data_IF_361613400861
#
_entry.id   IF_361613400861
#
_cell.length_a   1.000
_cell.length_b   1.000
_cell.length_c   1.000
_cell.angle_alpha   90.00
_cell.angle_beta   90.00
_cell.angle_gamma   90.00
#
_symmetry.space_group_name_H-M   'P 1'
#
loop_
_entity.id
_entity.type
_entity.pdbx_description
1 polymer ?
#
# COMPACT_ATOMS: atom_id res chain seq x y z
N UNK A 1 3.40 -18.99 2.65
CA UNK A 1 2.42 -18.29 2.16
C UNK A 1 2.02 -17.23 3.67
N UNK A 2 1.65 -17.69 4.64
CA UNK A 2 1.53 -17.12 6.05
C UNK A 2 2.77 -16.34 6.40
N UNK A 3 4.00 -17.24 6.56
CA UNK A 3 5.11 -16.77 7.01
C UNK A 3 5.42 -14.97 6.17
N UNK A 4 5.21 -14.54 5.21
CA UNK A 4 5.62 -13.69 4.60
C UNK A 4 4.56 -12.05 4.68
N UNK A 5 3.37 -13.03 5.33
CA UNK A 5 2.17 -11.88 6.02
C UNK A 5 2.89 -11.40 7.56
N UNK A 6 2.65 -12.93 8.00
CA UNK A 6 3.14 -12.15 9.42
C UNK A 6 5.06 -11.42 9.63
N UNK A 7 5.78 -11.69 8.67
CA UNK A 7 6.76 -10.87 8.76
C UNK A 7 6.29 -9.16 8.08
N UNK A 8 5.14 -8.93 7.25
CA UNK A 8 4.95 -7.89 6.81
C UNK A 8 4.28 -7.26 8.16
N UNK A 9 3.16 -8.07 8.66
CA UNK A 9 2.49 -7.41 9.93
C UNK A 9 3.72 -6.87 10.91
N UNK A 10 4.73 -8.05 11.17
CA UNK A 10 5.58 -6.83 12.05
C UNK A 10 6.73 -6.12 12.12
N UNK A 11 6.50 -5.66 10.86
CA UNK A 11 7.42 -4.83 9.94
C UNK A 11 6.65 -3.19 9.82
N UNK A 12 5.14 -3.35 10.19
CA UNK A 12 4.26 -2.50 10.15
C UNK A 12 3.38 -1.94 11.54
N UNK A 13 3.88 -2.77 12.94
CA UNK A 13 3.44 -2.90 13.89
C UNK A 13 4.52 -1.41 14.45
N UNK A 14 5.43 -1.64 14.08
CA UNK A 14 6.88 -0.26 14.73
C UNK A 14 6.90 0.82 14.03
N UNK A 15 5.96 1.11 13.01
CA UNK A 15 5.78 2.65 12.41
C UNK A 15 4.73 3.20 12.99
N UNK A 16 5.54 4.54 13.48
CA UNK A 16 4.33 5.62 14.22
C UNK A 16 3.52 6.10 13.55
N UNK A 17 1.86 6.14 13.91
CA UNK A 17 0.65 6.23 12.93
C UNK A 17 0.25 7.56 13.36
N UNK A 18 0.20 8.39 12.49
CA UNK A 18 -0.70 9.86 12.76
C UNK A 18 -1.67 9.62 13.20
N UNK A 19 -2.54 10.04 14.24
CA UNK A 19 -3.74 9.82 14.85
C UNK A 19 -4.49 10.91 13.93
N UNK A 20 -5.88 10.55 13.12
CA UNK A 20 -6.78 11.58 12.54
C UNK A 20 -8.08 10.73 13.24
N UNK A 21 -8.98 11.74 13.15
CA UNK A 21 -10.58 11.51 13.86
C UNK A 21 -11.42 10.54 12.63
N UNK A 22 -10.68 10.79 11.68
CA UNK A 22 -11.86 9.81 10.69
C UNK A 22 -11.02 9.96 9.48
N UNK A 23 -10.77 8.49 8.70
CA UNK A 23 -9.74 8.28 8.03
C UNK A 23 -10.17 8.52 6.51
N UNK A 24 -9.04 8.50 5.51
CA UNK A 24 -9.74 8.40 4.13
C UNK A 24 -10.54 7.56 3.62
N UNK A 25 -11.64 7.89 2.86
CA UNK A 25 -12.76 7.18 2.36
C UNK A 25 -12.61 6.60 1.05
N UNK A 26 -12.65 6.11 0.81
CA UNK A 26 -12.97 5.10 -0.43
C UNK A 26 -14.86 5.15 -1.13
N UNK A 27 -15.16 5.04 -2.57
CA UNK A 27 -16.00 4.87 -2.76
C UNK A 27 -16.80 3.90 -2.18
N UNK A 28 -17.94 3.61 -1.58
CA UNK A 28 -18.75 2.44 -0.63
C UNK A 28 -18.13 2.27 0.18
N UNK A 29 -17.23 2.64 1.16
CA UNK A 29 -17.19 2.88 2.83
C UNK A 29 -18.36 3.05 3.17
N UNK A 30 -18.85 2.97 4.58
CA UNK A 30 -19.86 3.20 5.29
C UNK A 30 -19.03 4.65 5.85
N UNK A 31 -19.62 6.05 5.83
CA UNK A 31 -19.62 6.86 6.09
C UNK A 31 -19.55 7.01 7.72
N UNK A 32 -20.24 6.20 8.48
CA UNK A 32 -20.15 6.12 9.79
C UNK A 32 -18.75 5.18 10.39
N UNK A 33 -17.99 4.26 9.30
CA UNK A 33 -17.03 3.47 10.00
C UNK A 33 -15.76 4.52 10.44
N UNK A 34 -15.24 4.73 11.65
CA UNK A 34 -14.67 5.24 12.30
C UNK A 34 -13.34 4.67 12.06
N UNK A 35 -13.15 2.55 12.06
CA UNK A 35 -12.20 2.40 12.06
C UNK A 35 -11.72 2.50 10.60
N UNK A 36 -10.15 2.13 10.45
CA UNK A 36 -9.77 2.18 9.13
C UNK A 36 -9.76 1.38 8.15
N UNK A 37 -9.86 0.13 8.73
CA UNK A 37 -10.16 -1.31 8.33
C UNK A 37 -11.40 -1.31 6.84
N UNK A 38 -12.17 -0.18 6.69
CA UNK A 38 -12.58 -0.17 4.78
C UNK A 38 -11.52 0.70 4.08
N UNK A 39 -11.05 1.37 4.88
CA UNK A 39 -9.87 2.62 3.86
C UNK A 39 -8.64 1.20 3.65
N UNK A 40 -7.75 0.83 4.46
CA UNK A 40 -7.12 -0.17 3.89
C UNK A 40 -7.44 -1.36 3.07
N UNK A 41 -8.29 -2.04 3.38
CA UNK A 41 -9.11 -2.95 2.70
C UNK A 41 -8.75 -2.47 1.18
N UNK A 42 -9.53 -1.13 1.16
CA UNK A 42 -9.83 -0.63 -0.45
C UNK A 42 -8.30 -0.52 -1.51
N UNK A 43 -7.42 0.25 -0.17
CA UNK A 43 -6.28 0.72 -0.48
C UNK A 43 -5.14 -0.63 -0.92
N UNK A 44 -5.52 -1.66 -0.36
CA UNK A 44 -4.66 -3.30 -0.32
C UNK A 44 -5.15 -3.74 -1.68
N UNK A 45 -6.64 -3.29 -2.14
CA UNK A 45 -7.67 -3.62 -3.22
C UNK A 45 -6.65 -3.21 -4.55
N UNK A 46 -6.95 -2.05 -4.44
CA UNK A 46 -6.31 -1.13 -5.41
C UNK A 46 -4.81 -1.00 -6.00
N UNK A 47 -3.89 -0.87 -4.65
CA UNK A 47 -2.54 -1.29 -5.06
C UNK A 47 -2.49 -2.96 -5.80
N UNK A 48 -3.27 -3.78 -5.52
CA UNK A 48 -3.42 -5.50 -5.86
C UNK A 48 -3.58 -4.91 -7.47
N UNK A 49 -4.48 -4.61 -8.00
CA UNK A 49 -5.45 -4.28 -9.25
C UNK A 49 -4.28 -3.09 -9.91
N UNK A 50 -3.45 -2.35 -9.54
CA UNK A 50 -2.61 -1.62 -10.28
C UNK A 50 -1.11 -2.59 -10.16
N UNK A 51 -0.71 -3.53 -9.59
CA UNK A 51 0.25 -4.44 -9.99
C UNK A 51 0.18 -5.92 -10.10
N UNK A 52 -0.97 -6.12 -10.52
CA UNK A 52 -1.46 -7.59 -11.07
C UNK A 52 -1.78 -7.06 -12.77
N UNK A 53 -2.28 -5.58 -13.22
CA UNK A 53 -2.36 -5.52 -14.79
C UNK A 53 -1.10 -5.77 -15.18
N UNK A 54 0.47 -5.94 -14.78
CA UNK A 54 1.48 -6.22 -15.70
C UNK A 54 2.25 -6.63 -15.09
N UNK A 55 2.82 -7.59 -15.73
CA UNK A 55 4.23 -9.12 -15.39
C UNK A 55 4.92 -8.14 -15.02
N UNK A 56 5.23 -7.65 -13.75
CA UNK A 56 6.45 -7.39 -13.00
C UNK A 56 7.69 -8.06 -13.47
N UNK A 57 8.86 -7.97 -14.08
CA UNK A 57 9.72 -8.74 -14.77
C UNK A 57 10.94 -8.72 -13.52
N UNK A 58 10.51 -8.59 -12.14
CA UNK A 58 11.69 -8.72 -11.41
C UNK A 58 12.25 -10.50 -11.14
N UNK A 59 13.39 -10.01 -10.63
CA UNK A 59 14.05 -11.15 -10.25
C UNK A 59 13.80 -11.56 -8.71
N UNK A 60 12.84 -11.80 -8.40
CA UNK A 60 12.48 -12.38 -7.01
C UNK A 60 13.09 -13.52 -6.53
N UNK A 61 13.64 -14.08 -6.10
CA UNK A 61 14.27 -15.00 -5.73
C UNK A 61 13.19 -16.21 -4.61
N UNK A 62 12.51 -15.26 -3.87
CA UNK A 62 11.78 -15.76 -2.96
C UNK A 62 10.86 -14.97 -2.34
N UNK A 63 9.43 -15.68 -2.10
CA UNK A 63 8.39 -14.93 -1.01
C UNK A 63 8.85 -13.70 -0.13
N UNK A 64 8.44 -12.78 -0.29
CA UNK A 64 9.01 -11.90 1.24
C UNK A 64 7.85 -10.11 1.02
N UNK A 65 8.10 -9.53 2.10
CA UNK A 65 7.29 -8.78 2.31
C UNK A 65 8.51 -7.16 1.72
N UNK A 66 7.25 -6.12 1.78
CA UNK A 66 8.07 -5.16 1.71
C UNK A 66 6.90 -3.98 2.73
N UNK A 67 7.21 -3.11 3.13
CA UNK A 67 6.19 -1.59 3.93
C UNK A 67 6.65 -0.76 3.03
N UNK A 68 5.07 -0.18 2.18
CA UNK A 68 5.51 1.13 1.50
C UNK A 68 4.63 2.15 2.22
N UNK A 69 5.09 3.16 1.78
CA UNK A 69 4.68 4.60 2.26
C UNK A 69 3.63 5.16 0.88
N UNK A 70 2.36 5.44 1.53
CA UNK A 70 1.54 6.38 0.64
C UNK A 70 1.05 7.85 1.61
N UNK A 71 0.87 8.96 0.44
CA UNK A 71 0.42 9.93 1.10
C UNK A 71 -1.35 10.63 0.45
N UNK A 72 -2.31 10.42 1.63
CA UNK A 72 -3.73 11.18 1.31
C UNK A 72 -3.29 12.66 1.26
N UNK A 73 -3.78 13.25 0.11
CA UNK A 73 -3.75 14.71 0.57
C UNK A 73 -4.62 15.29 1.09
N UNK A 74 -5.18 16.61 1.86
CA UNK A 74 -6.10 16.94 2.15
C UNK A 74 -7.55 17.60 1.05
N UNK A 75 -7.04 17.07 -0.69
CA UNK A 75 -7.67 17.07 -1.74
C UNK A 75 -8.00 16.23 -1.94
N UNK A 76 -7.74 14.91 -1.24
CA UNK A 76 -8.19 13.26 -1.82
C UNK A 76 -7.34 12.64 -2.57
N UNK A 77 -6.27 13.34 -2.65
CA UNK A 77 -5.05 12.46 -3.70
C UNK A 77 -4.08 11.52 -3.28
N UNK A 78 -4.47 10.24 -3.93
CA UNK A 78 -3.71 8.95 -3.19
C UNK A 78 -2.39 9.41 -4.09
N UNK A 79 -1.53 9.07 -3.06
CA UNK A 79 0.11 9.35 -3.96
C UNK A 79 1.01 8.32 -2.99
N UNK A 80 1.84 7.69 -4.16
CA UNK A 80 3.20 6.42 -3.63
C UNK A 80 4.03 7.44 -3.34
N UNK A 81 4.73 6.82 -1.81
CA UNK A 81 5.78 7.68 -1.71
C UNK A 81 7.58 7.09 -2.29
N UNK A 82 7.10 6.05 -1.47
CA UNK A 82 8.50 5.12 -1.30
C UNK A 82 8.69 4.05 -0.62
N UNK A 83 9.13 2.52 -1.37
CA UNK A 83 9.22 1.67 -0.49
C UNK A 83 10.02 2.33 1.20
N UNK A 84 9.19 1.85 2.28
CA UNK A 84 10.30 2.26 3.82
C UNK A 84 11.00 1.35 4.27
N UNK A 85 10.63 0.42 4.06
CA UNK A 85 11.40 -0.86 4.50
C UNK A 85 10.95 -2.27 3.54
N UNK A 86 11.83 -3.39 3.30
CA UNK A 86 12.52 -4.02 2.87
C UNK A 86 13.47 -5.13 3.33
N UNK A 87 12.96 -6.60 2.60
CA UNK A 87 14.12 -7.64 2.70
C UNK A 87 15.51 -7.49 2.16
N UNK A 88 16.95 -7.51 2.77
CA UNK A 88 18.06 -7.00 2.57
C UNK A 88 18.63 -7.44 0.99
N UNK A 89 17.58 -9.09 0.64
CA UNK A 89 17.77 -9.31 -0.77
C UNK A 89 17.01 -8.69 -1.71
N UNK A 90 16.33 -7.82 -1.58
CA UNK A 90 15.48 -6.85 -2.29
C UNK A 90 16.09 -5.57 -3.08
N UNK A 91 16.32 -5.44 -4.05
CA UNK A 91 16.80 -4.21 -4.79
C UNK A 91 15.80 -3.22 -4.36
N UNK A 92 15.79 -2.65 -3.17
CA UNK A 92 15.18 -1.09 -3.21
C UNK A 92 14.61 -0.44 -4.28
N UNK A 93 15.96 -0.05 -4.52
CA UNK A 93 15.87 1.35 -5.85
C UNK A 93 15.45 1.03 -6.85
N UNK A 94 15.46 -0.63 -7.70
CA UNK A 94 14.95 -1.00 -8.64
C UNK A 94 13.24 -1.18 -8.46
N UNK A 95 12.93 -1.88 -7.68
CA UNK A 95 11.41 -1.70 -7.21
C UNK A 95 11.08 -0.89 -6.77
N UNK A 96 11.19 0.64 -5.83
CA UNK A 96 10.59 1.33 -5.94
C UNK A 96 10.71 2.06 -7.17
N UNK A 97 11.27 2.40 -8.08
CA UNK A 97 11.20 2.58 -9.56
C UNK A 97 9.96 2.27 -10.39
N UNK A 98 9.87 0.63 -10.38
CA UNK A 98 8.43 0.12 -10.94
C UNK A 98 7.18 0.30 -10.48
N UNK A 99 7.73 0.56 -8.65
CA UNK A 99 6.60 0.80 -7.72
C UNK A 99 5.83 1.91 -8.38
N UNK A 100 6.53 3.12 -8.58
CA UNK A 100 6.31 4.91 -8.85
C UNK A 100 5.58 4.12 -10.19
N UNK A 101 5.98 4.47 -11.45
CA UNK A 101 5.24 4.23 -12.80
C UNK A 101 3.87 3.23 -12.43
N UNK A 102 3.78 1.80 -11.61
CA UNK A 102 2.63 1.35 -11.48
C UNK A 102 1.65 2.17 -10.76
N UNK A 103 2.15 3.06 -9.40
CA UNK A 103 1.14 3.17 -8.95
C UNK A 103 0.58 4.35 -8.97
N UNK A 104 1.56 5.56 -10.32
CA UNK A 104 0.98 6.50 -10.66
C UNK A 104 -0.59 6.97 -11.18
N UNK A 105 -1.22 7.83 -10.86
CA UNK A 105 -2.08 8.35 -11.01
C UNK A 105 -3.17 7.78 -10.56
N UNK A 106 -3.63 7.15 -8.74
CA UNK A 106 -4.26 6.49 -8.27
C UNK A 106 -6.04 7.56 -8.79
N UNK A 107 -6.91 6.96 -8.38
CA UNK A 107 -7.82 7.18 -7.73
C UNK A 107 -7.52 8.62 -6.29
N UNK A 108 -8.89 9.35 -6.96
CA UNK A 108 -9.14 10.17 -6.04
C UNK A 108 -10.05 10.09 -4.66
N UNK A 109 -10.12 10.34 -3.75
CA UNK A 109 -10.69 9.63 -2.29
C UNK A 109 -11.28 10.99 -1.71
N UNK A 110 -12.15 10.51 -0.86
CA UNK A 110 -12.41 11.38 0.44
C UNK A 110 -11.39 11.87 1.57
N UNK A 111 -10.68 12.94 1.98
CA UNK A 111 -9.22 12.91 2.80
C UNK A 111 -9.37 12.24 4.16
N UNK A 112 -8.69 12.23 4.68
CA UNK A 112 -9.03 12.41 6.46
C UNK A 112 -9.05 13.54 7.31
N UNK A 113 -10.40 13.50 8.36
CA UNK A 113 -10.46 14.63 8.62
C UNK A 113 -9.74 14.45 10.16
N UNK A 114 -9.34 15.89 10.31
CA UNK A 114 -8.83 16.12 12.00
C UNK A 114 -10.15 17.20 12.10
N UNK A 115 -10.74 16.99 13.37
CA UNK A 115 -11.92 18.10 14.29
C UNK A 115 -12.82 18.32 12.72
N UNK A 116 -13.34 17.62 11.97
CA UNK A 116 -13.68 18.33 10.91
C UNK A 116 -13.62 18.73 9.43
N UNK A 117 -11.82 19.13 9.72
CA UNK A 117 -10.97 19.61 8.96
C UNK A 117 -10.45 18.78 7.77
N UNK A 118 -10.39 18.61 6.74
CA UNK A 118 -9.66 17.88 5.31
C UNK A 118 -8.16 17.97 6.07
N UNK A 119 -7.31 17.07 6.14
CA UNK A 119 -5.79 16.91 6.43
C UNK A 119 -5.05 16.22 5.31
N UNK A 120 -3.99 16.44 5.12
CA UNK A 120 -2.73 15.34 4.33
C UNK A 120 -2.57 14.13 5.74
N UNK A 121 -2.62 13.23 5.16
CA UNK A 121 -1.90 11.92 6.24
C UNK A 121 -1.31 10.84 5.62
N UNK A 122 -0.53 10.27 6.08
CA UNK A 122 0.52 8.75 5.84
C UNK A 122 0.11 7.69 6.04
N UNK A 123 0.23 6.91 5.34
CA UNK A 123 -0.12 5.48 5.44
C UNK A 123 1.19 4.40 5.23
N UNK A 124 1.18 3.79 6.36
CA UNK A 124 1.97 2.41 5.51
C UNK A 124 1.24 1.37 5.14
N UNK A 125 1.94 0.48 4.13
CA UNK A 125 0.98 -0.73 3.60
C UNK A 125 2.06 -1.52 3.54
N UNK A 126 1.54 -3.02 4.07
CA UNK A 126 2.45 -4.25 3.96
C UNK A 126 2.02 -4.68 2.18
N UNK A 127 3.56 -4.61 1.50
CA UNK A 127 3.00 -5.42 0.34
C UNK A 127 3.73 -7.14 0.40
N UNK A 128 3.22 -8.10 -0.23
CA UNK A 128 3.62 -9.13 -0.10
C UNK A 128 4.38 -9.19 -1.63
N UNK A 129 5.13 -9.37 -1.94
CA UNK A 129 6.05 -9.92 -3.28
C UNK A 129 6.31 -11.60 -3.41
N UNK A 130 6.21 -11.61 -4.76
CA UNK A 130 6.14 -13.21 -5.09
C UNK A 130 7.49 -13.67 -6.51
N UNK A 131 7.86 -14.66 -6.06
CA UNK A 131 8.66 -15.19 -8.23
C UNK A 131 7.64 -15.06 -8.58
N UNK A 132 8.25 -14.96 -9.61
CA UNK A 132 6.98 -15.32 -11.10
C UNK A 132 7.45 -16.47 -11.31
N UNK A 133 6.12 -17.65 -11.12
CA UNK A 133 6.46 -19.07 -11.68
C UNK A 133 5.67 -19.71 -12.41
N UNK A 134 6.67 -20.17 -13.55
CA UNK A 134 6.99 -20.92 -14.50
C UNK A 134 5.34 -21.51 -14.74
N UNK A 135 4.80 -21.57 -13.78
CA UNK A 135 3.16 -22.39 -14.16
C UNK A 135 2.23 -21.26 -14.49
N UNK A 136 2.60 -20.35 -15.08
CA UNK A 136 1.61 -19.13 -15.43
C UNK A 136 1.40 -19.35 -17.52
N UNK A 137 2.26 -20.86 -17.99
CA UNK A 137 2.44 -21.04 -19.02
C UNK A 137 2.24 -22.55 -19.62
N UNK A 138 1.18 -22.88 -18.57
CA UNK A 138 1.20 -24.39 -18.50
C UNK A 138 -0.62 -24.48 -18.84
#
# INVERSE_FOLDING_TARGET
MEEAVFKANQRFENLDKAVVDVYPQFKGCDEMEKTPDCFYQKLHALIKQRLTQDTLTMQIKQMDSLVTAFTVTEKGIVRYDSIVDSAQHIDRVFLDSILRVKLKDLPSIDSALKQGIPVSSSYLVPVVVKPISEKAYQ
#
